data_IF_685488052165
#
_entry.id   IF_685488052165
#
_cell.length_a   1.000
_cell.length_b   1.000
_cell.length_c   1.000
_cell.angle_alpha   90.00
_cell.angle_beta   90.00
_cell.angle_gamma   90.00
#
_symmetry.space_group_name_H-M   'P 1'
#
loop_
_entity.id
_entity.type
_entity.pdbx_description
1 polymer ?
#
# COMPACT_ATOMS: atom_id res chain seq x y z
N UNK A 1 -10.60 0.03 11.09
CA UNK A 1 -10.27 0.89 9.96
C UNK A 1 -9.36 1.76 10.24
N UNK A 2 -8.35 2.10 9.13
CA UNK A 2 -7.45 3.08 8.91
C UNK A 2 -7.94 4.35 8.71
N UNK A 3 -6.72 5.53 9.41
CA UNK A 3 -7.11 6.87 9.07
C UNK A 3 -5.67 7.18 8.69
N UNK A 4 -5.97 7.88 7.05
CA UNK A 4 -5.19 8.10 6.56
C UNK A 4 -4.82 9.81 6.55
N UNK A 5 -3.27 10.60 6.75
CA UNK A 5 -3.45 11.61 6.69
C UNK A 5 -3.83 12.28 5.14
N UNK A 6 -4.44 13.85 5.82
CA UNK A 6 -5.14 14.14 4.79
C UNK A 6 -4.26 14.64 3.42
N UNK A 7 -4.47 14.30 2.21
CA UNK A 7 -4.06 14.43 1.07
C UNK A 7 -4.90 14.00 0.22
N UNK A 8 -4.15 14.28 -1.13
CA UNK A 8 -4.51 13.58 -3.08
C UNK A 8 -3.90 12.34 -3.12
N UNK A 9 -4.32 11.27 -2.02
CA UNK A 9 -4.32 9.83 -2.44
C UNK A 9 -5.13 9.32 -3.08
N UNK A 10 -5.29 9.47 -4.73
CA UNK A 10 -5.57 8.77 -5.25
C UNK A 10 -5.29 7.70 -6.67
N UNK A 11 -3.54 7.23 -6.59
CA UNK A 11 -3.04 7.25 -7.12
C UNK A 11 -2.28 6.15 -6.52
N UNK A 12 -2.34 4.56 -6.48
CA UNK A 12 -1.95 3.67 -5.69
C UNK A 12 -1.10 2.65 -6.59
N UNK A 13 -0.12 2.00 -6.02
CA UNK A 13 0.70 0.81 -6.49
C UNK A 13 1.58 0.10 -5.58
N UNK A 14 1.85 -1.08 -5.50
CA UNK A 14 2.98 -1.70 -4.68
C UNK A 14 3.90 -1.24 -5.27
N UNK A 15 5.05 -0.71 -4.32
CA UNK A 15 6.24 -0.25 -4.43
C UNK A 15 7.31 -0.97 -3.84
N UNK A 16 6.83 -1.84 -3.13
CA UNK A 16 8.01 -3.19 -2.67
C UNK A 16 7.24 -4.44 -2.09
N UNK A 17 7.81 -5.42 -2.40
CA UNK A 17 6.93 -6.89 -1.88
C UNK A 17 7.78 -7.41 -1.96
N UNK A 18 7.84 -8.29 -0.19
CA UNK A 18 8.85 -9.20 -0.26
C UNK A 18 8.84 -10.17 1.10
N UNK A 19 9.02 -11.02 1.33
CA UNK A 19 7.95 -11.75 2.31
C UNK A 19 8.30 -10.89 3.89
N UNK A 20 9.01 -10.31 3.92
CA UNK A 20 9.11 -9.40 4.94
C UNK A 20 8.41 -7.95 5.06
N UNK A 21 8.28 -7.84 3.76
CA UNK A 21 7.17 -6.44 3.80
C UNK A 21 6.75 -6.51 2.56
N UNK A 22 5.86 -5.63 2.50
CA UNK A 22 4.82 -5.09 1.44
C UNK A 22 4.43 -3.34 1.49
N UNK A 23 4.40 -2.64 0.55
CA UNK A 23 4.58 -1.28 0.87
C UNK A 23 3.42 -0.97 -0.50
N UNK A 24 2.87 -0.43 -0.26
CA UNK A 24 2.00 0.32 -0.91
C UNK A 24 2.55 2.04 -1.18
N UNK A 25 2.70 2.40 -2.32
CA UNK A 25 2.42 3.95 -2.33
C UNK A 25 1.43 4.76 -3.14
N UNK A 26 1.33 5.86 -2.30
CA UNK A 26 -0.05 6.50 -2.68
C UNK A 26 0.27 8.32 -3.08
N UNK A 27 -0.21 9.08 -4.80
CA UNK A 27 0.00 10.00 -4.32
C UNK A 27 -1.23 10.79 -5.88
N UNK A 28 -1.07 11.81 -5.67
CA UNK A 28 -1.99 12.47 -6.56
C UNK A 28 -1.89 11.92 -8.36
N UNK A 29 -0.70 11.59 -8.73
CA UNK A 29 0.18 11.15 -9.49
C UNK A 29 1.24 9.86 -9.09
N UNK A 30 1.73 8.89 -9.53
CA UNK A 30 2.87 8.20 -8.67
C UNK A 30 3.78 7.56 -9.95
N UNK A 31 3.82 8.38 -11.28
CA UNK A 31 4.72 8.76 -12.15
C UNK A 31 6.19 8.93 -11.44
N UNK A 32 6.06 10.26 -10.78
CA UNK A 32 7.43 10.38 -10.66
C UNK A 32 7.84 10.53 -9.12
N UNK A 33 6.70 10.93 -8.59
CA UNK A 33 6.59 10.55 -6.88
C UNK A 33 5.87 10.00 -6.12
N UNK A 34 5.60 9.54 -5.21
CA UNK A 34 4.38 9.36 -4.19
C UNK A 34 4.77 10.29 -2.92
N UNK A 35 3.48 10.59 -1.67
CA UNK A 35 3.77 10.99 -0.60
C UNK A 35 3.14 10.53 0.31
N UNK A 36 2.77 9.55 0.27
CA UNK A 36 2.28 8.44 1.36
C UNK A 36 2.99 7.08 0.58
N UNK A 37 2.85 6.24 2.25
CA UNK A 37 3.35 4.56 1.84
C UNK A 37 2.34 3.98 3.34
N UNK A 38 1.81 2.97 2.85
CA UNK A 38 1.12 1.88 4.05
C UNK A 38 2.33 0.94 3.67
N UNK A 39 2.86 0.64 5.08
CA UNK A 39 3.85 -0.76 5.48
C UNK A 39 3.60 -1.51 6.33
N UNK A 40 2.99 -2.59 5.15
CA UNK A 40 3.35 -3.65 6.13
C UNK A 40 4.10 -4.27 6.42
N UNK A 41 4.39 -4.63 7.55
CA UNK A 41 5.42 -5.76 7.78
C UNK A 41 5.03 -7.28 8.17
N UNK A 42 5.44 -8.60 7.84
CA UNK A 42 5.52 -9.68 7.75
C UNK A 42 4.20 -10.32 7.40
N UNK A 43 4.03 -9.53 6.00
CA UNK A 43 2.70 -9.50 5.30
C UNK A 43 2.13 -11.34 4.94
N UNK A 44 0.97 -11.67 5.38
CA UNK A 44 1.14 -13.24 5.87
C UNK A 44 -0.27 -13.63 4.55
N UNK A 45 -1.38 -12.61 4.18
CA UNK A 45 -2.33 -12.53 3.24
C UNK A 45 -2.42 -11.37 2.35
N UNK A 46 -2.11 -11.56 1.07
CA UNK A 46 -2.20 -10.42 0.20
C UNK A 46 -3.20 -10.77 -0.91
N UNK A 47 -4.33 -10.20 -1.38
CA UNK A 47 -4.85 -10.08 -2.28
C UNK A 47 -4.92 -8.42 -2.62
N UNK A 48 -4.32 -8.02 -3.11
CA UNK A 48 -4.33 -6.81 -3.59
C UNK A 48 -4.04 -6.78 -5.27
N UNK A 49 -4.54 -5.69 -5.96
CA UNK A 49 -4.23 -4.98 -7.35
C UNK A 49 -2.70 -4.68 -7.33
N UNK A 50 -1.57 -5.16 -8.81
CA UNK A 50 -0.67 -3.90 -8.49
C UNK A 50 -0.50 -2.82 -8.29
N UNK A 51 -1.75 -2.30 -9.08
CA UNK A 51 -2.12 -0.69 -9.44
C UNK A 51 -3.32 -0.18 -9.27
N UNK A 52 -3.65 0.54 -8.50
CA UNK A 52 -5.13 1.36 -8.59
C UNK A 52 -5.58 2.69 -8.03
N UNK A 53 -6.49 2.62 -8.12
CA UNK A 53 -6.72 4.35 -8.18
C UNK A 53 -8.24 4.55 -7.05
N UNK A 54 -8.32 5.27 -6.10
CA UNK A 54 -9.48 5.93 -4.92
C UNK A 54 -10.06 5.08 -4.44
N UNK A 55 -8.75 4.05 -3.63
CA UNK A 55 -9.37 3.34 -2.63
C UNK A 55 -10.41 3.68 -1.58
N UNK A 56 -11.41 3.27 -1.20
CA UNK A 56 -12.15 3.27 -0.25
C UNK A 56 -12.07 2.56 1.35
N UNK A 57 -11.52 2.49 2.00
CA UNK A 57 -11.07 2.04 2.74
C UNK A 57 -12.29 1.79 3.97
N UNK A 58 -12.06 -0.09 4.13
CA UNK A 58 -13.69 -0.13 5.32
C UNK A 58 -13.05 -1.58 6.21
N UNK A 59 -14.13 -1.32 7.19
CA UNK A 59 -13.77 -2.29 7.91
C UNK A 59 -14.03 -4.20 7.29
N UNK A 60 -13.32 -4.72 7.77
CA UNK A 60 -13.12 -6.41 6.45
C UNK A 60 -14.60 -6.75 7.35
N UNK A 61 -15.00 -7.28 6.48
CA UNK A 61 -16.72 -8.50 6.53
C UNK A 61 -16.68 -9.59 7.14
N UNK A 62 -17.37 -10.24 8.14
CA UNK A 62 -17.20 -11.23 8.93
C UNK A 62 -16.73 -12.48 7.96
N UNK A 63 -16.97 -12.37 6.79
CA UNK A 63 -16.57 -13.68 5.72
C UNK A 63 -15.04 -13.45 5.32
N UNK A 64 -14.69 -11.76 5.20
CA UNK A 64 -13.14 -11.83 4.92
C UNK A 64 -12.36 -12.20 5.99
N UNK A 65 -12.53 -12.09 6.90
CA UNK A 65 -12.18 -12.31 8.35
C UNK A 65 -12.07 -13.93 8.53
N UNK A 66 -13.10 -14.60 8.50
CA UNK A 66 -13.47 -15.75 8.47
C UNK A 66 -12.56 -16.68 7.32
N UNK A 67 -12.22 -16.05 6.28
CA UNK A 67 -11.67 -16.38 5.37
C UNK A 67 -9.45 -16.50 5.36
N UNK A 68 -9.36 -15.40 5.82
CA UNK A 68 -8.10 -14.51 6.50
C UNK A 68 -7.89 -15.77 7.78
N UNK A 69 -8.54 -15.93 8.67
CA UNK A 69 -8.40 -16.74 10.14
C UNK A 69 -8.59 -18.55 9.63
N UNK A 70 -8.87 -18.83 8.54
CA UNK A 70 -8.80 -19.90 8.11
C UNK A 70 -7.49 -20.16 7.30
N UNK A 71 -7.06 -19.53 6.72
CA UNK A 71 -6.00 -19.58 5.86
C UNK A 71 -4.57 -19.48 6.28
N UNK A 72 -4.64 -18.50 7.30
CA UNK A 72 -3.30 -18.21 8.25
C UNK A 72 -3.25 -18.96 9.52
N UNK A 73 -4.37 -19.74 9.83
CA UNK A 73 -4.65 -20.03 11.04
C UNK A 73 -4.99 -19.02 12.64
N UNK A 74 -5.12 -17.92 12.28
CA UNK A 74 -5.41 -17.30 13.19
C UNK A 74 -5.72 -16.01 13.70
N UNK A 75 -5.94 -15.13 13.62
CA UNK A 75 -6.92 -13.81 13.60
C UNK A 75 -5.17 -13.14 13.36
N UNK A 76 -5.26 -12.06 12.37
CA UNK A 76 -4.08 -11.42 12.00
C UNK A 76 -4.13 -10.17 12.82
N UNK A 77 -3.24 -9.20 13.61
CA UNK A 77 -3.16 -8.21 14.03
C UNK A 77 -3.15 -6.87 13.08
N UNK A 78 -3.37 -7.04 11.92
CA UNK A 78 -3.59 -6.00 10.94
C UNK A 78 -4.75 -6.76 9.69
N UNK A 79 -5.45 -6.67 10.10
CA UNK A 79 -6.68 -6.65 8.27
C UNK A 79 -7.03 -5.66 7.87
N UNK A 80 -6.91 -5.10 6.60
CA UNK A 80 -7.36 -4.01 5.71
C UNK A 80 -8.16 -4.57 4.86
N UNK A 81 -9.30 -4.01 4.51
CA UNK A 81 -10.05 -3.81 3.15
C UNK A 81 -10.38 -2.99 2.89
N UNK A 82 -10.32 -3.14 1.45
CA UNK A 82 -10.41 -1.67 0.55
C UNK A 82 -11.28 -1.82 -0.82
N UNK A 83 -12.09 -1.26 -1.46
CA UNK A 83 -12.29 -1.26 -2.74
C UNK A 83 -11.91 -0.34 -3.59
N UNK A 84 -11.02 -0.25 -4.38
CA UNK A 84 -10.37 0.61 -5.54
C UNK A 84 -10.66 0.41 -7.08
N UNK A 85 -10.71 1.13 -7.88
CA UNK A 85 -10.60 0.59 -9.08
C UNK A 85 -9.25 0.01 -9.94
N UNK A 86 -9.53 -0.73 -10.44
CA UNK A 86 -8.08 -1.04 -11.10
C UNK A 86 -8.04 -1.12 -12.78
N UNK A 87 -8.95 -0.77 -13.06
CA UNK A 87 -9.15 -0.34 -14.57
C UNK A 87 -9.86 -0.78 -15.50
N UNK A 88 -10.88 -1.95 -14.55
CA UNK A 88 -12.20 -2.94 -14.99
C UNK A 88 -13.28 -2.03 -14.82
N UNK A 89 -13.81 -3.00 -15.30
CA UNK A 89 -15.58 -2.63 -15.47
C UNK A 89 -16.34 -2.20 -13.93
N UNK A 90 -15.68 -2.78 -13.13
CA UNK A 90 -16.16 -3.08 -11.70
C UNK A 90 -15.16 -2.71 -10.57
N UNK A 91 -15.41 -2.08 -9.44
CA UNK A 91 -14.13 -2.37 -8.42
C UNK A 91 -14.17 -3.42 -8.01
N UNK A 92 -12.71 -3.20 -7.45
CA UNK A 92 -12.15 -4.64 -7.00
C UNK A 92 -11.43 -4.47 -5.73
N UNK A 93 -12.06 -5.62 -4.76
CA UNK A 93 -12.14 -5.89 -3.68
C UNK A 93 -10.20 -6.31 -3.35
N UNK A 94 -9.62 -5.23 -2.45
CA UNK A 94 -8.46 -5.64 -1.81
C UNK A 94 -8.78 -5.74 -0.30
N UNK A 95 -7.67 -7.29 0.36
CA UNK A 95 -7.60 -7.45 1.47
C UNK A 95 -6.27 -7.61 1.86
N UNK A 96 -5.63 -7.33 2.79
CA UNK A 96 -4.41 -7.61 3.01
C UNK A 96 -4.34 -7.78 4.88
N UNK A 97 -3.74 -8.82 5.25
CA UNK A 97 -3.31 -9.13 6.47
C UNK A 97 -1.88 -9.19 6.87
N UNK A 98 -1.21 -8.66 8.08
CA UNK A 98 0.09 -8.46 8.48
C UNK A 98 0.48 -8.39 10.03
N UNK A 99 1.58 -8.59 10.23
CA UNK A 99 1.86 -7.87 11.35
C UNK A 99 1.94 -6.62 12.19
N UNK A 100 2.03 -6.00 11.44
CA UNK A 100 1.91 -4.69 11.51
C UNK A 100 1.32 -3.36 10.36
N UNK A 101 1.23 -2.28 10.82
CA UNK A 101 1.10 -1.40 10.02
C UNK A 101 1.62 0.06 10.22
N UNK A 102 2.64 0.64 9.27
CA UNK A 102 2.94 1.97 9.50
C UNK A 102 2.57 2.83 8.49
N UNK A 103 1.95 4.15 9.16
CA UNK A 103 1.56 5.30 7.89
C UNK A 103 2.49 5.86 7.76
N UNK A 104 3.19 6.63 6.69
CA UNK A 104 4.71 7.17 6.30
C UNK A 104 3.72 8.28 5.37
N UNK A 105 4.41 9.50 5.94
CA UNK A 105 4.24 10.34 5.20
C UNK A 105 5.96 11.02 4.64
N UNK A 106 6.04 11.42 3.29
CA UNK A 106 6.95 11.53 2.92
C UNK A 106 7.14 11.90 1.51
N UNK A 107 8.16 12.75 0.66
CA UNK A 107 8.24 12.72 -1.11
C UNK A 107 9.51 11.30 -1.09
N UNK A 108 8.64 10.19 -1.71
CA UNK A 108 9.20 9.11 -2.49
C UNK A 108 9.78 9.69 -3.84
N UNK A 109 10.49 9.84 -4.30
CA UNK A 109 11.16 9.83 -5.87
C UNK A 109 11.57 8.50 -6.64
N UNK A 110 10.97 8.60 -7.77
CA UNK A 110 10.94 7.42 -8.58
C UNK A 110 11.88 7.39 -9.67
N UNK A 111 12.57 8.67 -9.54
CA UNK A 111 13.71 8.97 -10.74
C UNK A 111 14.78 9.60 -9.83
N UNK A 112 16.43 9.54 -10.40
CA UNK A 112 17.26 9.61 -9.67
C UNK A 112 17.34 11.09 -9.80
N UNK A 113 17.92 11.54 -8.20
CA UNK A 113 18.25 12.87 -7.73
C UNK A 113 19.57 13.27 -6.71
N UNK A 114 19.71 14.00 -7.16
CA UNK A 114 21.15 13.76 -5.79
C UNK A 114 20.85 14.77 -4.56
N UNK A 115 20.21 16.03 -4.31
CA UNK A 115 19.36 16.89 -3.28
C UNK A 115 18.20 16.06 -2.88
N UNK A 116 18.44 15.18 -2.01
CA UNK A 116 17.36 15.23 -0.64
C UNK A 116 17.06 15.74 0.35
N UNK A 117 16.17 16.71 0.63
CA UNK A 117 15.98 17.54 2.01
C UNK A 117 15.51 15.91 2.66
N UNK A 118 15.00 16.53 4.33
CA UNK A 118 14.90 15.64 5.09
C UNK A 118 12.97 15.55 4.84
N UNK A 119 13.03 13.88 4.60
CA UNK A 119 11.22 13.57 4.51
C UNK A 119 11.62 12.79 3.06
N UNK A 120 12.82 13.34 2.12
CA UNK A 120 12.52 12.91 0.99
C UNK A 120 13.43 11.77 0.61
N UNK A 121 12.58 10.74 -0.01
CA UNK A 121 13.96 9.17 -0.67
C UNK A 121 13.45 9.22 -1.79
N UNK A 122 14.54 8.03 -2.07
CA UNK A 122 14.38 7.86 -3.37
C UNK A 122 13.67 6.21 -3.70
N UNK A 123 12.79 5.95 -3.96
CA UNK A 123 12.29 4.62 -4.43
C UNK A 123 13.21 3.71 -4.52
N UNK A 124 12.99 2.11 -3.64
CA UNK A 124 14.00 1.75 -4.09
C UNK A 124 14.72 0.87 -5.04
N UNK A 125 13.89 1.08 -6.22
CA UNK A 125 14.57 0.46 -7.64
C UNK A 125 15.10 1.52 -8.43
N UNK A 126 15.29 3.21 -7.85
CA UNK A 126 16.01 4.25 -8.49
C UNK A 126 17.61 3.83 -8.54
N UNK A 127 18.08 4.00 -9.29
CA UNK A 127 19.63 3.74 -9.24
C UNK A 127 20.51 5.05 -9.78
N UNK A 128 21.56 5.62 -9.37
CA UNK A 128 22.32 6.55 -10.46
C UNK A 128 22.77 6.49 -11.63
N UNK A 129 22.27 7.47 -12.42
CA UNK A 129 22.93 7.06 -13.90
C UNK A 129 24.01 6.79 -13.98
N UNK A 130 24.69 5.99 -15.44
CA UNK A 130 25.48 5.48 -15.82
C UNK A 130 26.15 6.72 -16.70
#
# INVERSE_FOLDING_TARGET
MIELPQGAWWDWDIVAWDPGRLCLGAGHDVSYAHGLELVFSDPIFVKCPAAFHDPVFRQPTPDEVRLVVRQVGETPPVLVAFEADAGGPALVSGLLAAGRLDIVQGTVFRYWREDLAAGERLAPWVRPPV
#
